data_IF_929811609945
#
_entry.id   IF_929811609945
#
_cell.length_a   1.000
_cell.length_b   1.000
_cell.length_c   1.000
_cell.angle_alpha   90.00
_cell.angle_beta   90.00
_cell.angle_gamma   90.00
#
_symmetry.space_group_name_H-M   'P 1'
#
loop_
_entity.id
_entity.type
_entity.pdbx_description
1 polymer ?
#
# COMPACT_ATOMS: atom_id res chain seq x y z
N UNK A 1 -27.82 4.95 2.41
CA UNK A 1 -27.32 6.09 1.93
C UNK A 1 -27.02 5.78 0.20
N UNK A 2 -27.37 6.60 -0.19
CA UNK A 2 -27.63 6.19 -1.51
C UNK A 2 -26.05 5.96 -2.60
N UNK A 3 -27.11 5.37 -4.05
CA UNK A 3 -25.70 5.03 -4.55
C UNK A 3 -24.57 6.41 -5.35
N UNK A 4 -25.52 7.33 -5.49
CA UNK A 4 -24.64 8.67 -5.64
C UNK A 4 -23.62 8.77 -4.94
N UNK A 5 -23.62 8.34 -3.19
CA UNK A 5 -22.63 8.62 -2.48
C UNK A 5 -21.60 7.73 -2.53
N UNK A 6 -22.05 6.86 -2.74
CA UNK A 6 -20.75 5.65 -2.92
C UNK A 6 -19.86 6.01 -4.04
N UNK A 7 -20.62 6.59 -5.31
CA UNK A 7 -19.52 6.86 -6.25
C UNK A 7 -18.76 7.92 -6.17
N UNK A 8 -19.39 9.34 -5.34
CA UNK A 8 -18.64 10.30 -4.50
C UNK A 8 -17.16 9.82 -3.84
N UNK A 9 -17.69 8.75 -2.95
CA UNK A 9 -16.54 8.45 -2.23
C UNK A 9 -15.91 7.68 -2.75
N UNK A 10 -15.76 6.40 -4.22
CA UNK A 10 -14.69 6.23 -5.25
C UNK A 10 -13.84 7.23 -5.74
N UNK A 11 -14.61 8.25 -6.08
CA UNK A 11 -13.90 9.15 -7.22
C UNK A 11 -13.07 9.82 -6.41
N UNK A 12 -13.62 10.36 -4.96
CA UNK A 12 -12.61 11.10 -3.97
C UNK A 12 -11.52 10.31 -3.22
N UNK A 13 -11.69 7.99 -3.24
CA UNK A 13 -10.87 7.58 -2.99
C UNK A 13 -9.79 7.83 -4.43
N UNK A 14 -9.87 7.74 -5.40
CA UNK A 14 -9.04 8.14 -6.62
C UNK A 14 -8.30 9.16 -6.41
N UNK A 15 -9.07 10.19 -6.52
CA UNK A 15 -8.26 11.71 -6.18
C UNK A 15 -7.02 11.66 -4.65
N UNK A 16 -7.28 10.90 -3.99
CA UNK A 16 -6.73 10.71 -3.02
C UNK A 16 -5.62 9.89 -3.59
N UNK A 17 -5.91 8.55 -3.50
CA UNK A 17 -4.45 8.17 -4.27
C UNK A 17 -3.30 8.21 -5.21
N UNK A 18 -3.99 9.06 -6.46
CA UNK A 18 -3.26 9.60 -7.33
C UNK A 18 -2.75 11.20 -6.24
N UNK A 19 -3.09 11.51 -5.74
CA UNK A 19 -2.41 12.84 -4.88
C UNK A 19 -1.47 12.21 -4.26
N UNK A 20 -1.65 11.07 -3.56
CA UNK A 20 -0.32 10.20 -2.96
C UNK A 20 0.42 9.84 -3.81
N UNK A 21 0.38 9.36 -4.84
CA UNK A 21 1.65 9.14 -5.86
C UNK A 21 2.50 10.43 -6.32
N UNK A 22 1.72 11.17 -6.92
CA UNK A 22 1.69 12.41 -7.52
C UNK A 22 2.76 12.87 -6.93
N UNK A 23 2.57 13.31 -5.55
CA UNK A 23 3.12 14.28 -3.88
C UNK A 23 4.82 13.02 -3.75
N UNK A 24 4.41 11.96 -3.97
CA UNK A 24 5.81 10.73 -3.97
C UNK A 24 6.38 10.91 -5.37
N UNK A 25 6.00 10.99 -6.32
CA UNK A 25 6.87 11.10 -7.78
C UNK A 25 7.71 12.28 -7.80
N UNK A 26 6.88 13.45 -7.32
CA UNK A 26 7.45 14.99 -6.99
C UNK A 26 8.61 14.74 -6.11
N UNK A 27 8.94 13.98 -5.15
CA UNK A 27 9.72 13.96 -4.12
C UNK A 27 11.01 13.03 -4.34
N UNK A 28 10.92 12.56 -5.05
CA UNK A 28 11.45 11.46 -6.27
C UNK A 28 12.19 12.13 -6.90
N UNK A 29 11.52 12.81 -7.91
CA UNK A 29 12.55 14.11 -8.86
C UNK A 29 13.23 14.78 -8.33
N UNK A 30 12.66 15.46 -7.17
CA UNK A 30 13.99 16.72 -6.40
C UNK A 30 14.53 15.45 -5.98
N UNK A 31 15.02 14.14 -6.14
CA UNK A 31 16.26 13.53 -4.88
C UNK A 31 15.79 13.86 -3.37
N UNK A 32 14.64 13.70 -3.06
CA UNK A 32 13.89 13.77 -1.45
C UNK A 32 14.26 12.71 -1.01
N UNK A 33 13.49 11.73 -2.03
CA UNK A 33 12.90 10.33 -1.24
C UNK A 33 14.23 9.21 -2.79
N UNK A 34 14.73 8.09 -1.94
CA UNK A 34 15.24 7.22 -3.03
C UNK A 34 13.40 6.00 -3.58
N UNK A 35 13.94 5.69 -4.63
CA UNK A 35 12.89 5.00 -5.29
C UNK A 35 12.20 4.07 -4.18
N UNK A 36 13.03 3.41 -3.45
CA UNK A 36 12.38 2.64 -1.96
C UNK A 36 11.60 3.67 -1.43
N UNK A 37 12.21 4.74 -0.93
CA UNK A 37 11.75 5.54 -0.13
C UNK A 37 10.15 5.96 -0.89
N UNK A 38 10.25 6.34 -1.97
CA UNK A 38 9.31 6.88 -2.54
C UNK A 38 7.89 5.56 -2.21
N UNK A 39 8.50 4.72 -3.20
CA UNK A 39 7.47 3.28 -2.49
C UNK A 39 6.86 3.16 -1.44
N UNK A 40 7.89 3.43 -0.38
CA UNK A 40 7.34 3.45 1.53
C UNK A 40 5.98 4.98 1.61
N UNK A 41 6.51 5.75 1.09
CA UNK A 41 5.82 6.86 1.34
C UNK A 41 4.40 6.29 0.57
N UNK A 42 4.57 5.96 -0.60
CA UNK A 42 2.87 5.34 -1.47
C UNK A 42 2.26 4.53 -0.55
N UNK A 43 3.25 3.59 0.29
CA UNK A 43 2.50 2.47 1.15
C UNK A 43 1.98 3.42 2.62
N UNK A 44 2.37 3.50 3.22
CA UNK A 44 1.98 4.20 3.81
C UNK A 44 0.75 5.64 3.84
N UNK A 45 1.10 6.32 3.01
CA UNK A 45 -0.22 7.21 2.59
C UNK A 45 -1.48 6.87 2.01
N UNK A 46 -1.12 5.91 1.07
CA UNK A 46 -2.50 5.06 0.50
C UNK A 46 -3.08 4.13 1.52
N UNK A 47 -1.95 3.89 2.79
CA UNK A 47 -2.86 3.35 4.13
C UNK A 47 -3.99 3.89 4.50
N UNK A 48 -3.69 5.17 4.48
CA UNK A 48 -4.90 6.58 5.36
C UNK A 48 -6.21 6.63 4.49
N UNK A 49 -6.32 5.95 3.07
CA UNK A 49 -7.38 5.83 2.51
C UNK A 49 -8.04 4.77 3.10
N UNK A 50 -7.91 3.51 3.85
CA UNK A 50 -9.11 2.95 4.59
C UNK A 50 -9.98 3.89 6.03
N UNK A 51 -9.16 4.44 6.12
CA UNK A 51 -9.83 5.76 7.18
C UNK A 51 -11.27 6.53 6.30
N UNK A 52 -10.64 7.20 5.19
CA UNK A 52 -11.21 8.19 4.38
C UNK A 52 -12.67 7.00 3.68
N UNK A 53 -12.04 6.40 3.27
CA UNK A 53 -13.18 4.82 2.64
C UNK A 53 -14.22 4.36 3.69
N UNK A 54 -13.54 4.00 4.80
CA UNK A 54 -14.56 3.80 6.07
C UNK A 54 -16.27 5.21 6.28
N UNK A 55 -15.26 6.20 5.94
CA UNK A 55 -16.74 7.24 6.21
C UNK A 55 -17.47 7.45 5.19
N UNK A 56 -16.98 7.38 3.64
CA UNK A 56 -17.08 7.65 2.40
C UNK A 56 -18.28 6.68 1.85
N UNK A 57 -17.71 5.13 2.19
CA UNK A 57 -18.18 4.15 0.93
C UNK A 57 -18.72 3.32 1.76
N UNK A 58 -19.89 3.37 2.40
CA UNK A 58 -20.51 2.24 3.31
C UNK A 58 -20.62 0.38 2.58
N UNK A 59 -21.12 0.60 1.34
CA UNK A 59 -20.78 -0.51 0.48
C UNK A 59 -19.74 -1.30 0.04
N UNK A 60 -19.51 -2.39 0.42
CA UNK A 60 -17.88 -2.80 -0.18
C UNK A 60 -17.93 -3.03 -1.73
N UNK A 61 -18.65 -3.37 -2.26
CA UNK A 61 -18.31 -3.72 -3.67
C UNK A 61 -17.79 -2.38 -3.79
N UNK A 62 -18.58 -1.03 -3.67
CA UNK A 62 -17.73 0.13 -4.21
C UNK A 62 -16.31 0.28 -4.06
N UNK A 63 -16.25 0.13 -2.29
CA UNK A 63 -14.76 -0.11 -1.80
C UNK A 63 -13.66 -0.78 -2.40
N UNK A 64 -14.44 -1.87 -2.85
CA UNK A 64 -13.50 -2.97 -3.86
C UNK A 64 -12.73 -2.41 -4.77
N UNK A 65 -14.25 -1.64 -5.83
CA UNK A 65 -13.73 -1.10 -7.47
C UNK A 65 -12.40 -0.19 -7.43
N UNK A 66 -12.01 0.72 -6.62
CA UNK A 66 -10.58 1.17 -7.08
C UNK A 66 -9.70 0.56 -6.34
N UNK A 67 -9.65 -0.96 -5.16
CA UNK A 67 -8.30 -1.76 -5.22
C UNK A 67 -8.25 -2.23 -5.96
N UNK A 68 -9.03 -3.28 -6.79
CA UNK A 68 -9.29 -4.34 -7.88
C UNK A 68 -8.20 -3.28 -8.83
N UNK A 69 -8.85 -2.14 -9.35
CA UNK A 69 -8.58 -1.31 -10.54
C UNK A 69 -6.59 -1.19 -10.25
N UNK A 70 -6.65 -0.76 -9.16
CA UNK A 70 -5.08 -0.54 -8.55
C UNK A 70 -4.60 -2.06 -8.63
N UNK A 71 -4.73 -3.39 -8.56
CA UNK A 71 -4.10 -4.37 -8.63
C UNK A 71 -4.06 -4.58 -10.10
N UNK A 72 -4.94 -4.19 -10.90
CA UNK A 72 -4.96 -4.78 -12.38
C UNK A 72 -4.24 -3.36 -12.76
N UNK A 73 -3.83 -2.31 -13.00
CA UNK A 73 -3.42 -1.36 -13.23
C UNK A 73 -1.24 -1.43 -12.40
N UNK A 74 -1.00 -1.97 -11.48
CA UNK A 74 0.26 -2.13 -11.08
C UNK A 74 0.40 -4.06 -11.61
N UNK A 75 -0.13 -4.68 -11.77
CA UNK A 75 -0.28 -5.72 -12.18
C UNK A 75 0.68 -5.34 -13.85
N UNK A 76 -0.40 -4.93 -14.93
CA UNK A 76 -0.23 -4.58 -16.23
C UNK A 76 0.72 -3.76 -15.98
N UNK A 77 1.74 -3.00 -15.44
CA UNK A 77 2.87 -1.93 -15.14
C UNK A 77 3.78 -3.18 -14.70
N UNK A 78 3.68 -3.91 -14.09
CA UNK A 78 4.75 -5.23 -13.56
C UNK A 78 4.97 -6.26 -15.05
N UNK A 79 3.70 -6.34 -15.28
CA UNK A 79 4.05 -7.75 -16.85
C UNK A 79 4.92 -6.52 -17.91
N UNK A 80 4.51 -5.29 -17.97
CA UNK A 80 4.87 -4.49 -19.47
C UNK A 80 5.91 -4.10 -19.47
N UNK A 81 6.79 -4.50 -19.22
CA UNK A 81 8.56 -3.90 -19.21
C UNK A 81 8.67 -3.21 -20.25
N UNK A 82 8.05 -2.21 -20.51
CA UNK A 82 8.08 -1.48 -22.08
C UNK A 82 9.41 -1.36 -22.45
N UNK A 83 10.43 -1.32 -21.80
CA UNK A 83 11.73 -1.21 -22.32
C UNK A 83 12.54 -2.81 -21.99
N UNK A 84 11.75 -3.88 -22.63
CA UNK A 84 12.64 -5.21 -22.83
C UNK A 84 14.10 -5.19 -23.57
N UNK A 85 14.78 -4.27 -24.17
CA UNK A 85 15.78 -4.12 -24.82
C UNK A 85 16.83 -2.91 -24.25
N UNK A 86 16.64 -2.87 -22.51
CA UNK A 86 17.98 -2.31 -21.79
C UNK A 86 18.42 -3.06 -20.28
N UNK A 87 17.86 -3.61 -20.08
CA UNK A 87 18.11 -4.85 -19.00
C UNK A 87 18.33 -5.96 -18.32
N UNK A 88 19.92 -6.34 -19.36
CA UNK A 88 20.45 -7.20 -18.28
C UNK A 88 21.22 -6.37 -16.78
N UNK A 89 20.46 -6.45 -15.98
CA UNK A 89 20.68 -6.22 -14.62
C UNK A 89 20.21 -5.25 -14.04
N UNK A 90 18.95 -5.66 -13.49
CA UNK A 90 18.69 -5.32 -12.73
C UNK A 90 16.96 -5.59 -12.00
N UNK A 91 16.50 -6.45 -11.10
CA UNK A 91 16.31 -7.67 -10.49
C UNK A 91 14.62 -6.94 -10.59
N UNK A 92 13.34 -7.95 -11.32
CA UNK A 92 12.05 -8.09 -10.90
C UNK A 92 11.87 -6.62 -10.50
N UNK A 93 10.99 -5.68 -10.86
CA UNK A 93 9.97 -4.78 -10.85
C UNK A 93 9.19 -5.46 -9.21
N UNK A 94 8.98 -4.96 -8.19
CA UNK A 94 8.70 -5.55 -6.96
C UNK A 94 7.41 -5.86 -6.51
N UNK A 95 6.67 -6.98 -6.82
CA UNK A 95 5.49 -7.62 -6.66
C UNK A 95 4.27 -7.08 -5.37
N UNK A 96 5.29 -6.38 -4.57
CA UNK A 96 4.88 -5.77 -3.45
C UNK A 96 3.90 -4.79 -3.73
N UNK A 97 3.75 -3.96 -4.88
CA UNK A 97 2.84 -2.86 -5.63
C UNK A 97 1.38 -3.47 -5.63
N UNK A 98 1.58 -4.74 -6.49
CA UNK A 98 0.72 -5.62 -6.27
C UNK A 98 0.00 -6.42 -5.35
N UNK A 99 0.58 -6.80 -4.60
CA UNK A 99 0.40 -7.15 -3.22
C UNK A 99 -0.06 -6.30 -2.39
N UNK A 100 0.22 -5.64 -2.55
CA UNK A 100 -0.34 -4.52 -1.14
C UNK A 100 -2.11 -4.15 -1.57
N UNK A 101 -2.22 -3.47 -2.34
CA UNK A 101 -3.87 -3.39 -2.71
C UNK A 101 -4.65 -4.91 -2.97
N UNK A 102 -3.92 -5.64 -3.24
CA UNK A 102 -4.53 -6.88 -3.62
C UNK A 102 -4.96 -7.25 -1.81
N UNK A 103 -4.20 -6.94 -0.91
CA UNK A 103 -4.17 -7.43 0.77
C UNK A 103 -5.27 -6.41 1.38
N UNK A 104 -4.69 -5.13 1.28
CA UNK A 104 -6.33 -4.20 1.25
C UNK A 104 -7.79 -4.88 0.40
N UNK A 105 -7.79 -5.34 -0.49
CA UNK A 105 -9.27 -5.89 -1.06
C UNK A 105 -9.62 -7.14 -0.09
N UNK A 106 -9.15 -8.22 0.23
CA UNK A 106 -9.23 -9.26 0.93
C UNK A 106 -9.89 -8.72 2.47
N UNK A 107 -8.74 -7.45 2.72
CA UNK A 107 -9.46 -6.79 4.31
C UNK A 107 -10.98 -6.53 3.78
N UNK A 108 -11.24 -5.48 2.87
CA UNK A 108 -12.83 -5.16 2.51
C UNK A 108 -13.49 -6.29 2.73
N UNK A 109 -13.02 -7.24 1.48
CA UNK A 109 -14.03 -8.41 1.40
C UNK A 109 -14.10 -8.92 2.62
N UNK A 110 -13.19 -8.85 3.88
CA UNK A 110 -13.85 -9.72 5.13
C UNK A 110 -14.21 -8.99 5.92
N UNK A 111 -13.99 -7.55 6.35
CA UNK A 111 -14.12 -6.65 7.11
C UNK A 111 -15.21 -5.66 7.18
N UNK A 112 -15.15 -5.41 6.17
CA UNK A 112 -16.23 -4.07 5.75
C UNK A 112 -17.45 -4.28 6.41
N UNK A 113 -18.35 -2.85 6.15
CA UNK A 113 -19.62 -2.83 7.16
C UNK A 113 -20.72 -3.74 6.94
N UNK A 114 -20.61 -4.18 5.05
CA UNK A 114 -21.48 -5.24 4.76
C UNK A 114 -20.47 -6.52 4.31
N UNK A 115 -19.56 -6.55 4.78
CA UNK A 115 -18.82 -7.85 4.38
C UNK A 115 -19.06 -9.40 4.91
N UNK A 116 -18.31 -10.45 4.42
CA UNK A 116 -18.60 -11.50 4.76
C UNK A 116 -18.61 -12.09 6.10
N UNK A 117 -17.29 -11.73 6.34
CA UNK A 117 -17.22 -12.24 8.24
C UNK A 117 -16.99 -11.70 9.61
N UNK A 118 -16.48 -10.58 9.46
CA UNK A 118 -16.55 -9.67 10.65
C UNK A 118 -17.23 -8.31 10.66
N UNK A 119 -18.19 -8.12 9.44
CA UNK A 119 -18.64 -6.69 9.59
C UNK A 119 -18.33 -5.33 9.89
N UNK A 120 -17.11 -5.04 10.53
CA UNK A 120 -16.80 -4.17 11.41
C UNK A 120 -15.30 -3.38 10.88
N UNK A 121 -15.23 -2.58 9.92
CA UNK A 121 -14.11 -1.75 9.23
C UNK A 121 -13.06 -1.72 10.03
N UNK A 122 -13.14 -1.61 11.40
CA UNK A 122 -12.00 -1.44 12.26
C UNK A 122 -10.99 -1.97 11.97
N UNK A 123 -11.46 -3.83 12.27
CA UNK A 123 -10.24 -4.47 12.14
C UNK A 123 -9.47 -4.52 11.04
N UNK A 124 -9.98 -4.15 10.07
CA UNK A 124 -9.24 -3.91 8.55
C UNK A 124 -8.70 -2.07 8.56
N UNK A 125 -8.81 -1.42 9.48
CA UNK A 125 -8.63 -0.43 9.67
C UNK A 125 -6.81 -0.50 10.19
N UNK A 126 -6.95 -1.39 10.99
CA UNK A 126 -6.24 -1.90 12.33
C UNK A 126 -5.00 -2.48 11.43
N UNK A 127 -5.49 -3.64 10.44
CA UNK A 127 -4.45 -4.21 9.90
C UNK A 127 -4.29 -3.36 8.36
N UNK A 128 -4.65 -2.86 7.62
CA UNK A 128 -4.04 -1.60 6.58
C UNK A 128 -3.23 -0.71 7.30
N UNK A 129 -3.64 -0.01 8.48
CA UNK A 129 -2.03 0.95 9.06
C UNK A 129 -1.06 -0.15 9.47
N UNK A 130 -1.02 -1.27 10.39
CA UNK A 130 -0.23 -1.89 10.60
C UNK A 130 0.74 -2.29 9.37
N UNK A 131 -0.21 -2.39 8.08
CA UNK A 131 0.96 -2.93 6.83
C UNK A 131 1.38 -1.48 6.53
N UNK A 132 0.92 -0.51 6.55
CA UNK A 132 1.57 0.71 6.31
C UNK A 132 2.50 1.24 6.69
N UNK A 133 2.13 1.47 8.59
CA UNK A 133 2.96 2.39 8.75
C UNK A 133 4.37 1.27 9.61
N UNK A 134 4.07 0.21 9.98
CA UNK A 134 4.70 -0.98 10.68
C UNK A 134 5.79 -1.05 9.54
N UNK A 135 5.43 -1.70 8.17
CA UNK A 135 6.29 -1.99 7.39
C UNK A 135 7.43 -0.73 6.81
N UNK A 136 6.78 0.81 6.41
CA UNK A 136 7.59 1.51 6.51
C UNK A 136 8.89 2.19 7.33
N UNK A 137 8.40 2.34 8.56
CA UNK A 137 9.14 2.46 9.80
C UNK A 137 10.01 1.49 10.06
N UNK A 138 9.82 0.02 9.97
CA UNK A 138 10.79 -1.13 10.16
C UNK A 138 11.57 -0.78 8.37
N UNK A 139 11.37 -0.37 7.95
CA UNK A 139 12.09 0.00 6.52
C UNK A 139 13.21 1.27 7.11
N UNK A 140 12.28 2.43 7.29
CA UNK A 140 13.50 3.40 7.72
C UNK A 140 14.18 3.40 8.75
N UNK A 141 13.98 2.62 9.69
CA UNK A 141 14.34 2.26 11.06
C UNK A 141 15.61 1.38 10.81
N UNK A 142 15.07 0.42 10.15
CA UNK A 142 16.47 -1.19 9.73
C UNK A 142 17.51 -0.67 8.73
N UNK A 143 17.48 0.18 7.93
CA UNK A 143 18.45 0.87 6.56
C UNK A 143 18.85 1.80 7.71
N UNK A 144 18.47 2.45 8.26
CA UNK A 144 19.31 4.06 8.89
C UNK A 144 19.90 3.15 9.89
N UNK A 145 19.48 2.55 11.35
CA UNK A 145 19.86 2.23 12.42
C UNK A 145 19.73 0.65 12.45
N UNK A 146 20.33 -0.30 11.39
CA UNK A 146 20.40 -1.42 11.25
C UNK A 146 21.70 -1.84 11.45
N UNK A 147 22.17 -2.11 12.66
CA UNK A 147 23.49 -2.71 12.66
C UNK A 147 23.59 -4.12 13.53
N UNK A 148 22.14 -5.02 13.62
CA UNK A 148 22.27 -6.48 13.68
C UNK A 148 21.46 -7.11 12.47
N UNK A 149 22.27 -7.43 11.44
CA UNK A 149 21.59 -7.74 10.28
C UNK A 149 21.52 -9.46 10.77
N UNK A 150 20.07 -9.88 10.13
CA UNK A 150 20.17 -11.39 9.46
C UNK A 150 19.36 -11.41 8.31
N UNK A 151 20.32 -12.88 7.80
CA UNK A 151 19.86 -12.96 6.38
C UNK A 151 18.42 -13.97 6.03
N UNK A 152 17.05 -13.62 5.95
CA UNK A 152 16.15 -14.74 5.32
C UNK A 152 16.14 -14.88 4.15
N UNK A 153 16.59 -16.31 3.30
CA UNK A 153 16.53 -16.66 2.37
C UNK A 153 17.30 -15.79 1.27
N UNK A 154 16.56 -14.95 0.91
CA UNK A 154 16.80 -13.84 -0.35
C UNK A 154 17.07 -12.36 0.56
N UNK A 155 16.35 -12.34 1.69
CA UNK A 155 15.81 -10.79 1.85
C UNK A 155 17.16 -10.29 3.28
N UNK A 156 17.80 -9.22 3.55
CA UNK A 156 18.26 -8.48 4.62
C UNK A 156 17.64 -8.00 5.37
N UNK A 157 17.14 -8.51 6.57
CA UNK A 157 15.92 -7.38 7.73
C UNK A 157 17.17 -7.60 8.16
N UNK A 158 17.06 -6.37 9.49
CA UNK A 158 17.41 -5.94 10.67
C UNK A 158 17.04 -6.38 11.87
N UNK A 159 16.98 -6.58 13.19
CA UNK A 159 16.62 -6.73 14.56
C UNK A 159 16.23 -5.13 14.71
N UNK A 160 16.90 -3.88 14.62
CA UNK A 160 16.10 -3.10 14.76
C UNK A 160 15.22 -2.53 14.29
N UNK A 161 15.11 -2.98 12.30
CA UNK A 161 13.40 -3.14 11.52
C UNK A 161 12.30 -3.50 12.24
N UNK A 162 12.90 -4.73 12.87
CA UNK A 162 11.67 -5.84 13.08
C UNK A 162 11.44 -5.17 14.64
N UNK A 163 11.78 -4.24 15.28
CA UNK A 163 11.39 -3.92 16.82
C UNK A 163 10.34 -2.66 16.11
N UNK A 164 11.41 -1.77 15.38
CA UNK A 164 10.16 -1.18 15.02
C UNK A 164 8.66 -1.51 13.69
N UNK A 165 9.02 -2.47 13.51
CA UNK A 165 7.95 -3.27 13.07
C UNK A 165 6.57 -3.09 14.41
N UNK A 166 7.12 -4.07 15.37
CA UNK A 166 6.44 -4.48 16.82
C UNK A 166 6.36 -3.19 17.25
N UNK A 167 6.74 -2.42 17.74
CA UNK A 167 6.37 -1.38 18.19
C UNK A 167 5.46 -0.34 17.37
N UNK A 168 5.51 -0.37 15.77
CA UNK A 168 4.50 0.89 15.18
C UNK A 168 3.59 -0.15 14.85
N UNK A 169 3.63 -1.57 14.98
CA UNK A 169 2.60 -2.52 14.68
C UNK A 169 1.46 -2.11 15.96
#
# INVERSE_FOLDING_TARGET
MDVAWNIIGVIISFIFVFSIIGISEVLKKKNILSVEGSRKFVHVGVSNWWILAMYMIPNYIFALIPLLIFVVLNYMSYKKNIFSSMERGRGKEDLGTVYFPLSLAVLVLFTWWDGILFQNPYYGAVGALVMGYGDGFAAILGDRYGKHVYHIRRSKKSIEGSVAMFVFS
#
